data_IF_139924714930
#
_entry.id   IF_139924714930
#
_cell.length_a   1.000
_cell.length_b   1.000
_cell.length_c   1.000
_cell.angle_alpha   90.00
_cell.angle_beta   90.00
_cell.angle_gamma   90.00
#
_symmetry.space_group_name_H-M   'P 1'
#
loop_
_entity.id
_entity.type
_entity.pdbx_description
1 polymer ?
#
# COMPACT_ATOMS: atom_id res chain seq x y z
N UNK A 1 -16.43 -4.44 -1.65
CA UNK A 1 -15.08 -3.84 -2.06
C UNK A 1 -14.56 -5.46 -0.89
N UNK A 2 -13.27 -5.76 -1.12
CA UNK A 2 -13.04 -6.58 -0.64
C UNK A 2 -12.16 -5.95 0.59
N UNK A 3 -12.52 -6.08 2.02
CA UNK A 3 -11.67 -5.40 3.12
C UNK A 3 -10.31 -6.15 3.26
N UNK A 4 -10.10 -7.24 2.28
CA UNK A 4 -8.35 -7.57 2.17
C UNK A 4 -7.66 -6.69 1.36
N UNK A 5 -7.79 -5.41 1.77
CA UNK A 5 -7.11 -4.60 0.41
C UNK A 5 -5.54 -4.02 1.71
N UNK A 6 -5.13 -3.93 2.93
CA UNK A 6 -4.80 -3.63 3.85
C UNK A 6 -3.92 -4.44 4.29
N UNK A 7 -3.72 -5.35 4.03
CA UNK A 7 -2.98 -6.80 4.95
C UNK A 7 -1.34 -6.50 5.58
N UNK A 8 -0.67 -5.66 5.23
CA UNK A 8 1.23 -5.33 5.14
C UNK A 8 1.38 -5.87 6.74
N UNK A 9 0.62 -5.39 7.32
CA UNK A 9 1.09 -5.42 8.62
C UNK A 9 0.80 -7.02 9.54
N UNK A 10 -0.07 -7.78 8.91
CA UNK A 10 -1.09 -8.78 9.41
C UNK A 10 0.01 -10.26 9.68
N UNK A 11 0.87 -9.98 9.06
CA UNK A 11 2.18 -10.80 9.19
C UNK A 11 2.71 -11.15 10.14
N UNK A 12 3.11 -9.61 10.67
CA UNK A 12 4.33 -9.33 11.92
C UNK A 12 3.30 -9.92 13.02
N UNK A 13 1.75 -9.23 12.78
CA UNK A 13 0.97 -9.26 14.20
C UNK A 13 0.76 -10.87 13.95
N UNK A 14 1.11 -12.03 13.08
CA UNK A 14 0.56 -13.19 13.30
C UNK A 14 1.73 -14.14 13.86
N UNK A 15 3.05 -14.06 13.03
CA UNK A 15 4.61 -14.48 14.21
C UNK A 15 4.14 -13.88 15.63
N UNK A 16 3.52 -12.47 16.00
CA UNK A 16 3.85 -12.50 17.56
C UNK A 16 3.04 -12.90 18.33
N UNK A 17 1.35 -13.37 17.57
CA UNK A 17 0.46 -14.14 18.35
C UNK A 17 0.70 -15.48 18.57
N UNK A 18 1.45 -16.04 17.82
CA UNK A 18 1.76 -17.54 17.21
C UNK A 18 3.29 -17.81 18.57
N UNK A 19 4.03 -16.94 19.06
CA UNK A 19 5.30 -17.21 19.69
C UNK A 19 4.84 -17.93 21.13
N UNK A 20 6.24 -18.58 21.01
CA UNK A 20 6.07 -18.97 22.49
C UNK A 20 5.76 -17.98 23.97
N UNK A 21 6.42 -16.56 23.70
CA UNK A 21 6.55 -15.59 24.24
C UNK A 21 5.34 -14.33 23.41
N UNK A 22 4.28 -14.53 23.82
CA UNK A 22 3.28 -13.53 22.31
C UNK A 22 3.31 -11.98 23.30
N UNK A 23 3.83 -11.90 24.56
CA UNK A 23 4.12 -10.71 24.96
C UNK A 23 5.10 -9.88 24.34
N UNK A 24 6.17 -10.48 25.06
CA UNK A 24 7.62 -9.78 24.22
C UNK A 24 7.20 -9.71 22.48
N UNK A 25 6.68 -10.61 21.91
CA UNK A 25 6.69 -10.92 20.61
C UNK A 25 5.80 -9.46 19.79
N UNK A 26 4.40 -9.28 20.48
CA UNK A 26 3.58 -8.29 20.38
C UNK A 26 3.97 -7.20 20.43
N UNK A 27 5.31 -6.71 21.54
CA UNK A 27 6.18 -5.76 21.87
C UNK A 27 6.59 -5.48 20.52
N UNK A 28 7.87 -6.33 20.05
CA UNK A 28 8.76 -6.15 18.80
C UNK A 28 7.76 -6.23 17.62
N UNK A 29 6.29 -6.87 17.23
CA UNK A 29 6.55 -6.54 16.25
C UNK A 29 5.28 -4.75 16.39
N UNK A 30 5.08 -4.65 17.07
CA UNK A 30 4.20 -2.97 17.42
C UNK A 30 5.58 -1.98 17.29
N UNK A 31 6.97 -2.59 17.64
CA UNK A 31 7.93 -1.19 17.46
C UNK A 31 8.13 -1.60 15.88
N UNK A 32 8.26 -2.80 15.34
CA UNK A 32 8.60 -3.20 13.95
C UNK A 32 7.75 -2.10 13.07
N UNK A 33 6.18 -2.51 13.40
CA UNK A 33 5.33 -1.75 12.34
C UNK A 33 5.47 -0.28 12.52
N UNK A 34 5.77 0.31 14.25
CA UNK A 34 5.75 1.95 14.23
C UNK A 34 7.46 2.37 13.20
N UNK A 35 8.06 1.63 13.29
CA UNK A 35 9.27 1.93 12.33
C UNK A 35 9.44 1.88 11.05
N UNK A 36 8.38 0.86 10.51
CA UNK A 36 7.72 0.81 9.19
C UNK A 36 7.22 1.95 9.16
N UNK A 37 6.50 2.37 9.01
CA UNK A 37 5.09 3.43 9.84
C UNK A 37 5.96 5.13 9.65
N UNK A 38 7.12 5.14 9.49
CA UNK A 38 8.01 6.47 9.92
C UNK A 38 8.09 6.26 8.17
N UNK A 39 8.51 5.19 7.15
CA UNK A 39 8.99 5.50 6.01
C UNK A 39 7.94 5.78 4.84
N UNK A 40 7.54 6.74 4.27
CA UNK A 40 6.93 7.36 3.01
C UNK A 40 5.83 6.00 2.32
N UNK A 41 6.58 4.90 2.39
CA UNK A 41 6.10 4.04 1.50
C UNK A 41 4.84 2.85 2.01
N UNK A 42 5.03 3.25 3.57
CA UNK A 42 4.06 2.33 4.86
C UNK A 42 3.02 3.42 5.34
N UNK A 43 2.82 4.76 4.98
CA UNK A 43 2.77 5.68 5.63
C UNK A 43 0.88 5.48 5.91
N UNK A 44 0.10 4.89 4.27
CA UNK A 44 -0.79 4.21 4.16
C UNK A 44 -1.56 3.24 4.65
N UNK A 45 -0.33 2.09 4.54
CA UNK A 45 -0.81 1.00 5.47
C UNK A 45 -0.89 1.28 7.16
N UNK A 46 0.11 1.86 7.48
CA UNK A 46 0.00 2.07 8.51
C UNK A 46 -1.48 3.08 9.26
N UNK A 47 -1.45 4.16 8.40
CA UNK A 47 -3.14 4.92 8.66
C UNK A 47 -3.92 3.60 9.17
N UNK A 48 -3.72 2.61 8.06
CA UNK A 48 -4.92 1.47 8.17
C UNK A 48 -5.22 0.44 8.87
N UNK A 49 -4.24 0.24 9.51
CA UNK A 49 -3.31 -0.56 11.01
C UNK A 49 -4.13 0.22 12.03
N UNK A 50 -3.99 1.62 12.09
CA UNK A 50 -4.56 2.65 13.03
C UNK A 50 -6.05 2.78 13.37
N UNK A 51 -6.37 2.15 12.09
CA UNK A 51 -7.75 2.23 12.25
C UNK A 51 -8.55 0.68 12.54
N UNK A 52 -7.86 -0.18 12.33
CA UNK A 52 -7.93 -1.34 12.54
C UNK A 52 -8.13 -1.53 14.46
N UNK A 53 -6.59 -1.04 14.53
CA UNK A 53 -6.90 -0.80 16.30
C UNK A 53 -7.76 -0.80 16.82
N UNK A 54 -8.45 0.83 16.30
CA UNK A 54 -9.32 1.75 17.24
C UNK A 54 -10.68 0.77 16.44
N UNK A 55 -11.22 -0.12 15.49
CA UNK A 55 -12.11 -0.59 15.55
C UNK A 55 -12.10 -1.71 16.26
N UNK A 56 -11.18 -2.00 17.26
CA UNK A 56 -11.25 -3.61 17.85
C UNK A 56 -11.16 -2.82 19.05
N UNK A 57 -10.81 -1.41 19.58
CA UNK A 57 -11.35 -1.19 21.17
C UNK A 57 -12.25 0.07 21.22
N UNK A 58 -13.56 -0.07 19.84
CA UNK A 58 -15.01 0.57 20.45
C UNK A 58 -15.44 0.12 21.51
N UNK A 59 -15.03 0.51 22.73
CA UNK A 59 -15.57 0.08 23.68
C UNK A 59 -16.16 0.92 24.59
N UNK A 60 -17.49 0.84 25.29
CA UNK A 60 -18.12 2.08 25.75
C UNK A 60 -17.52 2.89 27.01
N UNK A 61 -16.54 2.21 28.07
CA UNK A 61 -15.50 2.02 28.67
C UNK A 61 -14.40 2.95 28.98
N UNK A 62 -14.07 4.60 29.72
CA UNK A 62 -13.13 5.17 29.64
C UNK A 62 -11.79 4.73 29.69
N UNK A 63 -11.62 3.33 30.11
CA UNK A 63 -10.42 2.46 30.34
C UNK A 63 -9.98 1.94 29.08
N UNK A 64 -10.55 1.73 28.30
CA UNK A 64 -10.55 1.20 27.11
C UNK A 64 -9.55 2.63 26.08
N UNK A 65 -10.18 3.41 26.17
CA UNK A 65 -10.06 4.47 25.55
C UNK A 65 -8.73 5.36 25.90
N UNK A 66 -8.78 5.22 27.34
CA UNK A 66 -6.89 5.37 27.56
C UNK A 66 -6.27 4.80 27.85
N UNK A 67 -6.36 2.96 27.02
CA UNK A 67 -5.28 2.10 27.30
C UNK A 67 -5.24 2.58 25.64
N UNK A 68 -6.02 2.20 24.31
CA UNK A 68 -5.86 3.08 23.09
C UNK A 68 -5.41 4.04 23.30
N UNK A 69 -5.76 5.33 23.66
CA UNK A 69 -4.88 6.23 23.64
C UNK A 69 -3.53 6.06 24.10
N UNK A 70 -2.64 5.31 25.61
CA UNK A 70 -1.42 4.88 25.53
C UNK A 70 -1.01 4.48 24.67
N UNK A 71 -1.63 3.67 23.86
CA UNK A 71 -1.04 2.58 22.49
C UNK A 71 -0.74 3.86 22.00
N UNK A 72 -1.62 4.68 21.02
CA UNK A 72 -1.35 5.58 20.03
C UNK A 72 -0.30 6.50 20.49
N UNK A 73 0.04 7.11 21.53
CA UNK A 73 1.00 8.20 22.08
C UNK A 73 1.97 7.40 22.34
N UNK A 74 1.95 6.12 22.72
CA UNK A 74 3.34 5.11 22.26
C UNK A 74 3.61 4.97 20.80
N UNK A 75 2.69 4.57 19.90
CA UNK A 75 3.13 4.29 18.72
C UNK A 75 3.54 6.32 18.21
N UNK A 76 2.74 7.05 18.39
CA UNK A 76 3.36 8.33 17.80
C UNK A 76 4.62 8.53 18.08
N UNK A 77 4.64 8.30 19.23
CA UNK A 77 6.23 8.87 20.44
C UNK A 77 7.21 8.35 19.91
N UNK A 78 7.82 7.10 19.11
CA UNK A 78 8.44 6.08 19.23
C UNK A 78 8.86 5.66 20.53
N UNK A 79 8.16 5.90 21.74
CA UNK A 79 8.62 5.29 23.52
C UNK A 79 7.09 5.00 23.63
N UNK A 80 7.44 3.51 23.66
CA UNK A 80 6.18 2.84 24.23
C UNK A 80 6.65 3.10 26.03
N UNK A 81 6.00 4.22 26.40
CA UNK A 81 6.07 4.22 27.86
C UNK A 81 4.86 3.93 28.80
N UNK A 82 4.85 2.29 28.18
CA UNK A 82 3.46 1.56 28.46
C UNK A 82 3.78 0.17 29.85
N UNK A 83 3.31 0.32 30.79
CA UNK A 83 3.79 -0.67 32.09
C UNK A 83 3.93 -2.24 31.24
N UNK A 84 4.67 -3.07 31.97
CA UNK A 84 3.97 -4.80 31.86
C UNK A 84 3.25 -5.01 31.93
N UNK A 85 2.28 -4.69 33.44
CA UNK A 85 0.85 -4.93 33.34
C UNK A 85 -0.03 -4.50 32.33
N UNK A 86 -0.07 -3.04 31.67
CA UNK A 86 -0.69 -2.41 30.56
C UNK A 86 -1.04 -3.03 29.42
N UNK A 87 0.63 -3.12 28.99
CA UNK A 87 0.75 -4.44 27.92
C UNK A 87 -0.24 -5.49 27.67
N UNK A 88 0.02 -6.54 28.83
CA UNK A 88 -0.52 -7.71 29.16
C UNK A 88 -1.87 -7.34 28.98
N UNK A 89 -2.67 -6.60 29.76
CA UNK A 89 -3.79 -5.97 29.18
C UNK A 89 -4.25 -5.62 27.83
N UNK A 90 -3.21 -5.00 27.18
CA UNK A 90 -3.55 -4.56 25.99
C UNK A 90 -4.13 -6.19 24.85
N UNK A 91 -2.24 -6.92 25.18
CA UNK A 91 -2.81 -8.51 24.21
C UNK A 91 -3.90 -9.38 24.99
N UNK A 92 -4.35 -9.52 26.36
CA UNK A 92 -5.40 -10.42 26.70
C UNK A 92 -6.42 -9.05 25.90
N UNK A 93 -6.92 -8.45 26.24
CA UNK A 93 -8.18 -7.41 25.00
C UNK A 93 -7.98 -8.04 24.06
N UNK A 94 -6.71 -7.84 23.30
CA UNK A 94 -6.54 -8.41 22.02
C UNK A 94 -7.36 -9.69 21.34
N UNK A 95 -6.55 -10.57 22.23
CA UNK A 95 -7.14 -12.04 22.13
C UNK A 95 -8.65 -12.56 22.55
N UNK A 96 -9.12 -11.83 24.20
CA UNK A 96 -10.46 -11.77 24.87
C UNK A 96 -10.93 -11.43 23.90
N UNK A 97 -10.93 -10.32 23.34
CA UNK A 97 -12.08 -9.37 22.45
C UNK A 97 -12.36 -10.34 21.22
N UNK A 98 -13.12 -11.45 21.16
CA UNK A 98 -13.69 -12.35 19.94
C UNK A 98 -14.37 -11.57 19.12
N UNK A 99 -14.30 -10.30 18.93
CA UNK A 99 -14.48 -10.16 17.17
C UNK A 99 -13.52 -9.58 16.71
N UNK A 100 -12.47 -9.01 17.45
CA UNK A 100 -10.99 -9.22 16.66
C UNK A 100 -10.42 -10.10 16.27
N UNK A 101 -10.23 -10.99 17.20
CA UNK A 101 -9.93 -12.17 17.09
C UNK A 101 -10.55 -12.57 15.86
N UNK A 102 -11.65 -12.49 15.56
CA UNK A 102 -12.60 -13.64 14.60
C UNK A 102 -12.20 -12.71 12.92
N UNK A 103 -12.31 -11.40 13.53
CA UNK A 103 -11.95 -10.56 12.47
C UNK A 103 -10.15 -11.25 11.79
N UNK A 104 -9.56 -11.13 13.21
CA UNK A 104 -7.98 -11.43 12.80
C UNK A 104 -7.77 -12.68 11.92
N UNK A 105 -8.29 -13.84 12.66
CA UNK A 105 -8.00 -14.96 11.66
C UNK A 105 -8.84 -14.89 10.05
N UNK A 106 -9.94 -14.09 10.12
CA UNK A 106 -10.16 -14.00 8.46
C UNK A 106 -9.52 -13.40 7.78
N UNK A 107 -8.52 -12.31 8.76
CA UNK A 107 -7.22 -11.81 7.94
C UNK A 107 -6.60 -12.79 7.62
N UNK A 108 -6.16 -13.38 8.46
CA UNK A 108 -5.03 -14.41 8.02
C UNK A 108 -5.34 -15.79 7.43
N UNK A 109 -6.42 -15.71 7.22
CA UNK A 109 -7.16 -17.21 6.35
C UNK A 109 -7.27 -16.37 4.86
N UNK A 110 -7.30 -15.12 5.09
CA UNK A 110 -7.63 -14.50 3.67
C UNK A 110 -6.00 -14.18 3.03
N UNK A 111 -5.11 -14.01 3.75
CA UNK A 111 -3.25 -14.10 3.63
C UNK A 111 -2.54 -15.27 3.14
N UNK A 112 -3.61 -16.50 3.96
CA UNK A 112 -2.43 -17.92 3.47
C UNK A 112 -3.39 -17.85 2.47
N UNK A 113 -3.78 -17.60 1.72
CA UNK A 113 -4.78 -17.94 0.39
C UNK A 113 -4.09 -17.55 -0.46
N UNK A 114 -2.74 -16.83 -0.25
CA UNK A 114 -1.51 -16.30 -0.94
C UNK A 114 -2.81 -15.29 -1.88
N UNK A 115 -2.94 -14.09 -1.90
CA UNK A 115 -3.55 -13.31 -2.36
C UNK A 115 -2.62 -12.58 -3.27
N UNK A 116 -2.83 -13.11 -4.57
CA UNK A 116 -2.09 -12.28 -5.75
C UNK A 116 -2.14 -10.34 -5.53
N UNK A 117 -0.71 -10.24 -5.43
CA UNK A 117 -0.98 -8.65 -5.05
C UNK A 117 -1.05 -8.11 -6.45
N UNK A 118 -1.64 -7.12 -6.03
CA UNK A 118 -1.30 -6.30 -7.21
C UNK A 118 -1.03 -4.89 -7.34
N UNK A 119 -0.62 -4.43 -8.55
CA UNK A 119 -0.45 -3.01 -8.61
C UNK A 119 -1.78 -2.47 -9.00
N UNK A 120 -2.32 -1.34 -8.25
CA UNK A 120 -3.23 -0.12 -8.58
C UNK A 120 -3.08 0.94 -8.65
N UNK A 121 -3.57 1.22 -9.50
CA UNK A 121 -3.90 2.96 -10.01
C UNK A 121 -5.15 3.37 -10.03
N UNK A 122 -4.80 4.85 -9.15
CA UNK A 122 -5.68 5.21 -8.92
C UNK A 122 -5.78 6.71 -9.55
N UNK A 123 -7.02 6.94 -9.82
CA UNK A 123 -7.18 8.69 -10.49
C UNK A 123 -7.87 9.53 -9.51
N UNK A 124 -7.91 10.33 -8.94
CA UNK A 124 -8.30 11.19 -7.95
C UNK A 124 -9.45 10.68 -7.04
N UNK A 125 -8.79 9.55 -6.38
CA UNK A 125 -8.94 8.38 -5.47
C UNK A 125 -9.75 7.25 -6.43
N UNK A 126 -10.42 7.63 -6.89
CA UNK A 126 -11.07 6.16 -7.87
C UNK A 126 -10.40 5.30 -8.59
N UNK A 127 -9.96 4.10 -7.73
CA UNK A 127 -9.58 2.60 -8.90
C UNK A 127 -9.86 2.63 -10.19
N UNK A 128 -8.92 2.87 -11.09
CA UNK A 128 -9.05 3.06 -12.53
C UNK A 128 -8.48 1.60 -13.20
N UNK A 129 -7.42 1.06 -12.40
CA UNK A 129 -7.01 0.06 -13.46
C UNK A 129 -6.46 -1.03 -12.43
N UNK A 130 -6.07 -2.61 -12.21
CA UNK A 130 -5.45 -3.28 -11.24
C UNK A 130 -4.96 -3.73 -12.43
N UNK A 131 -3.45 -4.95 -12.01
CA UNK A 131 -2.84 -5.86 -12.23
C UNK A 131 -2.22 -6.60 -11.37
N UNK A 132 -2.16 -8.07 -11.57
CA UNK A 132 -1.46 -8.69 -10.92
C UNK A 132 0.09 -8.70 -11.17
N UNK A 133 0.69 -8.75 -9.95
CA UNK A 133 2.18 -9.30 -9.65
C UNK A 133 2.38 -10.61 -9.78
N UNK A 134 2.96 -10.74 -11.04
CA UNK A 134 3.51 -12.51 -10.86
C UNK A 134 4.96 -12.04 -11.22
N UNK A 135 5.78 -13.26 -10.47
CA UNK A 135 7.10 -13.47 -11.00
C UNK A 135 7.34 -13.81 -12.31
N UNK A 136 6.47 -13.83 -12.90
CA UNK A 136 7.03 -13.96 -14.96
C UNK A 136 6.98 -12.89 -15.62
N UNK A 137 5.88 -11.31 -15.05
CA UNK A 137 5.46 -10.38 -15.37
C UNK A 137 6.21 -9.26 -14.59
N UNK A 138 7.54 -9.13 -15.21
CA UNK A 138 8.22 -8.02 -14.68
C UNK A 138 7.90 -6.36 -15.27
N UNK A 139 7.30 -6.42 -15.90
CA UNK A 139 6.27 -5.25 -17.11
C UNK A 139 4.77 -5.68 -16.82
N UNK A 140 4.20 -4.31 -16.13
CA UNK A 140 3.03 -4.51 -16.31
C UNK A 140 2.20 -3.12 -16.79
N UNK A 141 1.32 -2.58 -18.27
CA UNK A 141 0.78 -2.22 -18.66
C UNK A 141 -0.39 -1.28 -18.57
N UNK A 142 -0.51 -0.03 -18.33
CA UNK A 142 -1.83 0.33 -18.34
C UNK A 142 -2.04 1.72 -19.33
N UNK A 143 -3.42 1.51 -19.73
CA UNK A 143 -3.59 2.26 -21.04
C UNK A 143 -4.87 3.18 -20.66
N UNK A 144 -4.95 4.41 -21.78
CA UNK A 144 -5.95 5.08 -21.02
C UNK A 144 -6.00 6.12 -20.04
N UNK A 145 -4.44 6.25 -19.92
CA UNK A 145 -4.42 7.34 -19.38
C UNK A 145 -4.45 9.06 -19.59
N UNK A 146 -5.47 9.53 -18.61
CA UNK A 146 -5.66 11.09 -19.18
C UNK A 146 -4.87 12.08 -18.40
N UNK A 147 -4.93 13.34 -18.44
CA UNK A 147 -4.76 14.18 -17.85
C UNK A 147 -5.16 14.31 -16.25
N UNK A 148 -4.43 14.65 -14.81
CA UNK A 148 -5.25 14.32 -13.58
C UNK A 148 -4.29 14.22 -12.43
N UNK A 149 -4.74 13.78 -11.33
CA UNK A 149 -3.74 13.50 -9.95
C UNK A 149 -4.50 12.19 -10.02
N UNK A 150 -2.97 11.20 -10.08
CA UNK A 150 -2.95 9.96 -9.69
C UNK A 150 -2.23 9.36 -8.95
N UNK A 151 -2.57 8.04 -8.21
CA UNK A 151 -1.85 7.71 -7.27
C UNK A 151 -1.39 6.35 -7.69
N UNK A 152 -0.42 5.64 -6.97
CA UNK A 152 0.24 3.85 -7.57
C UNK A 152 0.02 3.61 -5.89
N UNK A 153 -0.31 2.43 -6.22
CA UNK A 153 -0.56 1.30 -4.86
C UNK A 153 -0.22 0.00 -4.96
N UNK A 154 0.00 -0.56 -4.14
CA UNK A 154 -0.20 -2.31 -4.28
C UNK A 154 -1.26 -2.60 -3.73
N UNK A 155 -2.10 -3.52 -3.97
CA UNK A 155 -3.28 -4.21 -3.27
C UNK A 155 -3.21 -4.73 -1.89
N UNK A 156 -2.11 -4.53 -1.42
CA UNK A 156 -2.14 -5.05 0.21
C UNK A 156 -1.95 -3.55 1.43
N UNK A 157 -1.91 -2.22 0.79
CA UNK A 157 -1.78 -1.18 1.03
C UNK A 157 -0.55 -0.39 1.22
N UNK A 158 0.36 -0.88 0.61
CA UNK A 158 1.60 -0.01 0.27
C UNK A 158 1.61 0.47 -0.63
N UNK A 159 1.98 2.26 -0.57
CA UNK A 159 1.69 3.43 -1.35
C UNK A 159 3.13 3.17 -1.84
N UNK A 160 3.30 3.56 -3.28
CA UNK A 160 4.83 4.14 -4.03
C UNK A 160 4.83 5.42 -4.82
N UNK A 161 4.07 6.16 -5.27
CA UNK A 161 3.38 7.48 -5.61
C UNK A 161 2.60 8.27 -5.81
N UNK A 162 2.29 9.13 -5.58
CA UNK A 162 0.93 10.08 -6.07
C UNK A 162 1.68 11.43 -6.82
N UNK A 163 0.96 12.13 -8.13
CA UNK A 163 1.31 13.49 -8.58
C UNK A 163 0.30 13.74 -9.64
N UNK A 164 0.68 14.62 -9.61
CA UNK A 164 -0.50 15.14 -11.08
C UNK A 164 0.75 15.24 -12.64
N UNK A 165 -0.35 14.33 -13.13
CA UNK A 165 -0.32 14.20 -14.78
C UNK A 165 -0.37 15.33 -15.72
N UNK A 166 0.30 15.68 -16.65
CA UNK A 166 -0.07 16.93 -17.10
C UNK A 166 -0.53 16.84 -18.47
N UNK A 167 -0.74 17.35 -19.51
CA UNK A 167 -1.59 17.27 -20.55
C UNK A 167 -0.37 16.66 -21.86
N UNK A 168 0.83 17.61 -21.48
CA UNK A 168 2.30 17.16 -22.24
C UNK A 168 2.80 16.01 -21.89
N UNK A 169 1.93 15.54 -20.72
CA UNK A 169 3.04 13.87 -20.70
C UNK A 169 2.21 12.24 -21.18
N UNK A 170 1.43 12.81 -21.45
CA UNK A 170 -0.02 12.24 -22.26
C UNK A 170 -0.36 12.26 -23.38
N UNK A 171 -0.49 13.12 -23.84
CA UNK A 171 -0.97 13.65 -25.18
C UNK A 171 0.07 14.33 -26.06
N UNK A 172 0.34 13.36 -27.14
CA UNK A 172 1.17 13.92 -27.97
C UNK A 172 0.39 15.37 -28.87
N UNK A 173 0.99 16.64 -28.32
CA UNK A 173 1.05 17.81 -29.26
C UNK A 173 1.01 17.76 -31.01
N UNK A 174 0.03 17.87 -31.76
CA UNK A 174 0.91 18.47 -33.20
C UNK A 174 1.38 19.22 -33.74
N UNK A 175 1.91 20.21 -32.76
CA UNK A 175 2.94 21.40 -32.41
C UNK A 175 4.02 21.24 -32.30
N UNK A 176 4.33 19.76 -31.59
CA UNK A 176 5.72 19.40 -31.19
C UNK A 176 6.87 19.05 -32.39
N UNK A 177 7.54 19.54 -32.42
CA UNK A 177 8.58 19.20 -33.89
C UNK A 177 9.57 17.71 -33.82
N UNK A 178 9.28 17.26 -32.98
CA UNK A 178 10.41 16.56 -32.56
C UNK A 178 10.40 14.34 -33.00
N UNK A 179 10.39 13.86 -33.78
CA UNK A 179 10.44 12.80 -34.32
C UNK A 179 8.68 12.50 -34.43
N UNK A 180 9.01 12.50 -36.12
CA UNK A 180 7.85 12.25 -36.92
C UNK A 180 6.81 11.21 -36.40
N UNK A 181 5.38 11.19 -36.90
CA UNK A 181 4.57 10.25 -36.46
C UNK A 181 5.01 9.05 -37.00
N UNK A 182 5.72 8.06 -36.53
CA UNK A 182 5.87 6.62 -36.97
C UNK A 182 4.59 6.17 -37.54
N UNK A 183 4.32 6.42 -39.06
CA UNK A 183 3.40 6.07 -39.79
C UNK A 183 3.11 4.67 -39.55
N UNK A 184 1.63 4.19 -39.24
CA UNK A 184 0.87 3.38 -38.67
C UNK A 184 1.80 1.48 -39.84
N UNK A 185 2.54 1.47 -39.74
CA UNK A 185 2.86 0.24 -40.67
C UNK A 185 4.41 -0.63 -40.11
N UNK A 186 4.97 0.09 -39.60
CA UNK A 186 6.80 -0.57 -38.80
C UNK A 186 6.79 -0.18 -37.62
N UNK A 187 5.74 -0.81 -36.58
CA UNK A 187 6.31 -0.44 -34.87
C UNK A 187 6.19 -1.60 -33.97
N UNK A 188 7.27 -2.88 -33.56
CA UNK A 188 7.83 -3.10 -32.35
C UNK A 188 7.74 -1.77 -31.65
N UNK A 189 7.22 -2.32 -30.54
CA UNK A 189 6.65 -1.28 -29.63
C UNK A 189 7.75 -0.80 -28.74
N UNK A 190 9.12 -1.19 -29.16
CA UNK A 190 10.96 -0.87 -28.85
C UNK A 190 10.92 0.64 -29.09
N UNK A 191 10.34 1.71 -30.15
CA UNK A 191 10.74 2.74 -30.90
C UNK A 191 10.41 4.01 -29.52
N UNK A 192 8.70 3.91 -28.99
CA UNK A 192 8.38 5.30 -28.13
C UNK A 192 9.54 5.47 -27.00
N UNK A 193 10.27 6.87 -27.23
CA UNK A 193 10.45 7.05 -25.89
C UNK A 193 9.91 7.94 -24.43
N UNK A 194 9.85 7.45 -23.38
CA UNK A 194 8.91 7.96 -22.21
C UNK A 194 8.97 9.52 -21.90
N UNK A 195 7.64 10.05 -22.10
CA UNK A 195 7.77 11.53 -21.86
C UNK A 195 8.25 12.11 -20.26
N UNK A 196 7.93 10.36 -19.46
CA UNK A 196 8.87 10.90 -17.83
C UNK A 196 9.01 9.32 -17.25
N UNK A 197 10.15 9.31 -17.00
CA UNK A 197 10.52 8.31 -15.95
C UNK A 197 10.27 8.79 -14.55
N UNK A 198 9.60 7.79 -13.49
CA UNK A 198 9.68 8.26 -11.96
C UNK A 198 10.08 6.68 -11.48
N UNK A 199 10.86 6.91 -10.50
CA UNK A 199 10.95 5.71 -9.33
C UNK A 199 9.78 5.75 -8.48
N UNK A 200 9.49 4.40 -8.62
CA UNK A 200 8.41 4.22 -7.31
C UNK A 200 9.15 3.64 -6.08
N UNK A 201 10.09 3.05 -6.14
CA UNK A 201 11.21 2.05 -5.54
C UNK A 201 12.68 2.15 -6.03
N UNK A 202 13.44 2.64 -5.39
CA UNK A 202 14.76 2.74 -5.52
C UNK A 202 15.61 1.47 -5.78
N UNK A 203 16.00 1.64 -7.35
CA UNK A 203 16.27 0.41 -7.93
C UNK A 203 15.92 -0.87 -8.70
N UNK A 204 14.36 -0.83 -7.72
CA UNK A 204 13.62 -2.48 -7.66
C UNK A 204 12.38 -1.51 -8.43
N UNK A 205 11.71 -0.64 -8.60
CA UNK A 205 10.75 -0.59 -9.44
C UNK A 205 10.51 0.98 -10.26
N UNK A 206 10.66 1.31 -11.43
CA UNK A 206 10.08 2.33 -12.03
C UNK A 206 9.22 2.53 -12.73
N UNK A 207 8.00 3.43 -12.91
CA UNK A 207 7.12 4.24 -13.47
C UNK A 207 7.40 4.78 -15.12
N UNK A 208 7.14 4.43 -16.45
CA UNK A 208 7.25 5.17 -17.27
C UNK A 208 5.99 5.02 -17.88
N UNK A 209 6.06 6.53 -18.30
CA UNK A 209 4.96 7.68 -19.07
C UNK A 209 5.17 7.34 -20.57
N UNK A 210 4.45 7.28 -21.18
CA UNK A 210 4.67 7.45 -22.60
C UNK A 210 3.05 8.39 -23.19
N UNK A 211 3.28 9.54 -24.09
CA UNK A 211 2.24 10.53 -24.72
C UNK A 211 1.72 9.03 -25.84
N UNK A 212 0.38 9.24 -25.93
CA UNK A 212 -0.31 8.82 -26.94
C UNK A 212 -1.18 9.66 -28.15
N UNK A 213 -1.81 9.17 -28.89
CA UNK A 213 -2.38 10.48 -29.36
C UNK A 213 -3.94 11.44 -28.90
N UNK A 214 -4.40 10.56 -28.16
CA UNK A 214 -5.80 10.42 -27.15
C UNK A 214 -5.43 10.65 -25.74
N UNK A 215 -4.44 9.52 -25.44
CA UNK A 215 -4.24 8.93 -24.53
C UNK A 215 -2.78 8.38 -23.85
N UNK A 216 -2.28 8.72 -22.86
CA UNK A 216 -1.25 7.86 -22.58
C UNK A 216 -1.34 6.52 -22.19
N UNK A 217 -0.16 6.13 -21.68
CA UNK A 217 0.16 4.06 -21.15
C UNK A 217 1.02 4.83 -20.08
N UNK A 218 0.69 3.67 -18.82
CA UNK A 218 1.88 3.56 -17.69
C UNK A 218 2.29 2.23 -18.08
N UNK A 219 3.69 2.28 -18.00
CA UNK A 219 3.86 0.92 -18.26
C UNK A 219 5.40 0.94 -16.88
N UNK A 220 5.15 -0.16 -15.72
CA UNK A 220 5.53 -0.31 -14.71
C UNK A 220 6.46 -1.40 -15.02
N UNK A 221 7.90 -1.19 -14.51
CA UNK A 221 8.62 -2.17 -14.50
C UNK A 221 9.50 -2.44 -13.17
N UNK A 222 9.25 -3.94 -12.99
CA UNK A 222 9.61 -4.44 -11.40
C UNK A 222 10.98 -4.94 -12.37
N UNK A 223 12.22 -4.50 -11.46
CA UNK A 223 13.63 -5.09 -11.88
C UNK A 223 13.73 -6.56 -10.90
#
# INVERSE_FOLDING_TARGET
MSETKNLYFIPILANAFESEEPIEAMEKALLEIIELGEQEEYQFGYEQFKQFLKSGFESKNNQDEILLNKLFLGLESNIMNISFEEKEEIINKIKLNKAIYEKYQKLIEEYNQNPIIEIEIYKNEKLISSQAIDSKNIELYFTNIEPGNYSIRLSNGRFFWEGEIKSEDVTLDDSQPHGGYILAADTDEDGLKPTQVIELIKNEMQLYIYAGLEFGKFKIVIK
#
